data_IF_099498757430
#
_entry.id   IF_099498757430
#
_cell.length_a   1.000
_cell.length_b   1.000
_cell.length_c   1.000
_cell.angle_alpha   90.00
_cell.angle_beta   90.00
_cell.angle_gamma   90.00
#
_symmetry.space_group_name_H-M   'P 1'
#
loop_
_entity.id
_entity.type
_entity.pdbx_description
1 polymer ?
#
# COMPACT_ATOMS: atom_id res chain seq x y z
N UNK A 1 -19.75 -34.84 -10.05
CA UNK A 1 -19.50 -33.54 -11.38
C UNK A 1 -18.11 -33.52 -11.49
N UNK A 2 -17.77 -33.67 -12.33
CA UNK A 2 -16.53 -33.36 -13.37
C UNK A 2 -16.38 -31.73 -13.08
N UNK A 3 -15.91 -31.17 -13.24
CA UNK A 3 -15.79 -29.61 -13.32
C UNK A 3 -14.78 -29.65 -14.44
N UNK A 4 -15.11 -29.20 -15.79
CA UNK A 4 -14.59 -28.71 -17.12
C UNK A 4 -13.78 -27.43 -16.46
N UNK A 5 -12.62 -27.64 -16.38
CA UNK A 5 -11.65 -26.80 -15.99
C UNK A 5 -11.33 -25.82 -17.19
N UNK A 6 -11.92 -26.31 -18.03
CA UNK A 6 -10.84 -26.08 -19.66
C UNK A 6 -11.29 -25.39 -20.74
N UNK A 7 -12.52 -25.56 -21.11
CA UNK A 7 -13.27 -24.57 -22.07
C UNK A 7 -13.36 -23.04 -21.80
N UNK A 8 -12.74 -22.63 -20.81
CA UNK A 8 -13.00 -20.71 -20.51
C UNK A 8 -11.60 -20.42 -20.54
N UNK A 9 -12.04 -18.94 -21.19
CA UNK A 9 -10.55 -18.27 -20.74
C UNK A 9 -10.36 -17.82 -19.62
N UNK A 10 -9.15 -17.49 -19.41
CA UNK A 10 -8.78 -17.21 -17.78
C UNK A 10 -9.67 -15.60 -17.67
N UNK A 11 -9.73 -15.37 -16.47
CA UNK A 11 -10.56 -14.03 -15.88
C UNK A 11 -9.01 -13.28 -15.64
N UNK A 12 -9.56 -12.16 -16.08
CA UNK A 12 -8.51 -10.75 -16.23
C UNK A 12 -8.42 -10.56 -14.65
N UNK A 13 -8.59 -11.11 -13.56
CA UNK A 13 -8.66 -10.75 -12.00
C UNK A 13 -8.17 -12.01 -11.53
N UNK A 14 -7.17 -11.21 -10.20
CA UNK A 14 -5.99 -12.53 -9.70
C UNK A 14 -6.77 -13.20 -8.75
N UNK A 15 -7.88 -13.23 -8.20
CA UNK A 15 -8.98 -13.47 -7.05
C UNK A 15 -10.08 -14.65 -7.53
N UNK A 16 -10.19 -15.38 -7.02
CA UNK A 16 -11.47 -15.66 -7.27
C UNK A 16 -12.70 -15.67 -6.23
N UNK A 17 -14.00 -15.45 -6.47
CA UNK A 17 -14.90 -15.43 -5.78
C UNK A 17 -15.17 -15.90 -4.42
N UNK A 18 -16.10 -15.43 -3.37
CA UNK A 18 -16.52 -16.65 -2.44
C UNK A 18 -16.50 -17.88 -2.35
N UNK A 19 -16.05 -18.64 -2.21
CA UNK A 19 -16.15 -20.16 -2.20
C UNK A 19 -15.69 -20.49 -1.06
N UNK A 20 -16.09 -22.07 -0.81
CA UNK A 20 -15.56 -23.37 0.45
C UNK A 20 -14.49 -23.97 0.01
N UNK A 21 -13.67 -24.17 1.43
CA UNK A 21 -12.54 -25.00 1.15
C UNK A 21 -12.76 -25.91 0.77
N UNK A 22 -14.48 -26.95 0.53
CA UNK A 22 -14.54 -28.16 -0.23
C UNK A 22 -14.34 -27.80 -2.10
N UNK A 23 -15.00 -26.43 -2.55
CA UNK A 23 -15.14 -26.33 -3.93
C UNK A 23 -13.86 -25.92 -3.95
N UNK A 24 -12.98 -25.51 -3.53
CA UNK A 24 -11.04 -24.80 -3.81
C UNK A 24 -10.43 -26.27 -3.73
N UNK A 25 -10.75 -26.68 -2.57
CA UNK A 25 -10.01 -28.43 -2.99
C UNK A 25 -9.98 -29.09 -4.38
N UNK A 26 -11.42 -28.97 -4.73
CA UNK A 26 -11.70 -29.83 -5.62
C UNK A 26 -11.20 -29.03 -6.91
N UNK A 27 -11.27 -27.74 -7.14
CA UNK A 27 -10.27 -27.05 -8.33
C UNK A 27 -8.44 -27.09 -8.06
N UNK A 28 -7.99 -27.29 -7.15
CA UNK A 28 -6.52 -27.72 -6.97
C UNK A 28 -6.08 -29.26 -7.09
N UNK A 29 -7.25 -29.89 -6.71
CA UNK A 29 -6.91 -31.10 -6.93
C UNK A 29 -7.24 -31.94 -8.23
N UNK A 30 -8.18 -30.97 -8.88
CA UNK A 30 -8.55 -31.17 -10.47
C UNK A 30 -7.12 -30.43 -11.59
N UNK A 31 -6.93 -29.42 -10.89
CA UNK A 31 -5.64 -29.00 -11.66
C UNK A 31 -4.12 -29.74 -11.19
N UNK A 32 -4.25 -30.63 -10.41
CA UNK A 32 -2.76 -31.37 -10.33
C UNK A 32 -3.01 -32.35 -11.06
N UNK A 33 -4.31 -33.37 -10.89
CA UNK A 33 -4.20 -34.42 -11.68
C UNK A 33 -4.22 -34.20 -13.43
N UNK A 34 -4.77 -33.02 -13.90
CA UNK A 34 -4.82 -32.78 -15.39
C UNK A 34 -3.31 -32.10 -15.48
N UNK A 35 -2.21 -31.68 -15.07
CA UNK A 35 -1.43 -31.19 -15.03
C UNK A 35 -0.20 -32.37 -15.53
N UNK A 36 -0.86 -33.50 -14.44
CA UNK A 36 0.37 -35.07 -14.42
C UNK A 36 0.17 -35.74 -16.16
N UNK A 37 -1.19 -35.32 -17.09
CA UNK A 37 -1.20 -35.69 -18.34
C UNK A 37 -0.66 -34.42 -19.52
N UNK A 38 -0.49 -33.32 -18.98
CA UNK A 38 0.10 -31.84 -19.71
C UNK A 38 1.01 -31.37 -19.84
N UNK A 39 1.62 -31.50 -18.48
CA UNK A 39 2.95 -30.73 -18.29
C UNK A 39 4.11 -31.55 -17.48
N UNK A 40 5.55 -31.51 -17.96
CA UNK A 40 6.69 -31.84 -17.16
C UNK A 40 6.44 -30.96 -15.67
N UNK A 41 5.81 -29.96 -14.98
CA UNK A 41 5.30 -28.75 -14.28
C UNK A 41 4.86 -29.78 -12.75
N UNK A 42 4.09 -30.66 -13.37
CA UNK A 42 4.41 -31.92 -12.66
C UNK A 42 5.01 -32.24 -11.30
N UNK A 43 5.86 -32.88 -12.31
CA UNK A 43 7.20 -33.43 -11.83
C UNK A 43 7.79 -32.42 -11.25
N UNK A 44 7.99 -31.51 -11.39
CA UNK A 44 9.08 -30.31 -10.68
C UNK A 44 8.58 -30.40 -9.31
N UNK A 45 7.06 -29.95 -9.03
CA UNK A 45 6.56 -29.57 -8.15
C UNK A 45 6.56 -30.73 -7.11
N UNK A 46 6.65 -31.37 -7.41
CA UNK A 46 6.86 -33.04 -6.75
C UNK A 46 8.12 -33.13 -6.50
N UNK A 47 8.97 -32.93 -7.29
CA UNK A 47 10.64 -32.61 -6.91
C UNK A 47 10.75 -31.74 -5.64
N UNK A 48 10.55 -30.31 -5.64
CA UNK A 48 11.11 -29.27 -5.16
C UNK A 48 9.87 -29.11 -4.13
N UNK A 49 8.88 -29.82 -4.10
CA UNK A 49 7.65 -29.52 -3.15
C UNK A 49 7.22 -28.47 -2.77
N UNK A 50 7.25 -27.60 -3.47
CA UNK A 50 6.53 -26.73 -4.08
C UNK A 50 5.09 -26.96 -3.80
N UNK A 51 4.33 -25.72 -3.71
CA UNK A 51 2.69 -25.46 -3.29
C UNK A 51 2.15 -24.82 -4.84
N UNK A 52 1.24 -25.93 -5.11
CA UNK A 52 0.28 -25.64 -6.48
C UNK A 52 -1.00 -24.99 -5.41
N UNK A 53 -1.03 -23.67 -5.43
CA UNK A 53 -2.13 -22.63 -4.80
C UNK A 53 -3.40 -21.73 -5.85
N UNK A 54 -4.00 -21.23 -5.38
CA UNK A 54 -4.96 -20.30 -5.46
C UNK A 54 -5.39 -19.26 -4.49
N UNK A 55 -5.79 -18.44 -4.44
CA UNK A 55 -6.20 -17.00 -3.73
C UNK A 55 -7.83 -16.77 -4.07
N UNK A 56 -8.71 -17.04 -3.35
CA UNK A 56 -10.05 -16.57 -3.43
C UNK A 56 -10.43 -15.61 -2.04
N UNK A 57 -11.46 -14.85 -2.37
CA UNK A 57 -11.94 -13.82 -1.47
C UNK A 57 -12.80 -15.03 0.13
N UNK A 58 -12.38 -14.83 0.84
CA UNK A 58 -12.62 -15.66 2.49
C UNK A 58 -14.14 -15.28 2.18
N UNK A 59 -15.01 -16.25 3.45
CA UNK A 59 -16.32 -16.37 3.92
C UNK A 59 -16.10 -15.33 5.28
N UNK A 60 -14.67 -14.94 5.43
CA UNK A 60 -14.86 -14.03 6.41
C UNK A 60 -14.47 -12.15 6.04
N UNK A 61 -15.57 -11.71 6.01
CA UNK A 61 -15.18 -10.35 5.65
C UNK A 61 -14.21 -9.49 5.64
N UNK A 62 -13.33 -8.95 4.67
CA UNK A 62 -11.66 -7.78 4.56
C UNK A 62 -10.88 -9.12 4.75
N UNK A 63 -11.12 -10.32 4.56
CA UNK A 63 -10.05 -11.29 3.92
C UNK A 63 -9.82 -12.06 2.96
N UNK A 64 -8.31 -12.37 2.16
CA UNK A 64 -8.71 -13.33 1.07
C UNK A 64 -8.08 -14.17 1.98
N UNK A 65 -8.23 -15.62 1.29
CA UNK A 65 -8.03 -17.16 1.98
C UNK A 65 -7.06 -17.39 0.69
N UNK A 66 -6.33 -18.03 1.16
CA UNK A 66 -4.85 -18.53 -0.02
C UNK A 66 -5.08 -20.14 0.42
N UNK A 67 -5.61 -21.29 -0.42
CA UNK A 67 -5.39 -22.26 0.03
C UNK A 67 -4.81 -23.16 -1.30
N UNK A 68 -3.96 -24.52 -0.59
CA UNK A 68 -2.90 -25.03 -1.48
C UNK A 68 -2.60 -26.63 -1.25
N UNK A 69 -2.18 -27.24 -2.11
CA UNK A 69 -1.73 -28.27 -1.89
C UNK A 69 -0.35 -28.71 -2.39
N UNK A 70 0.60 -29.53 -1.61
CA UNK A 70 1.74 -29.45 -1.68
C UNK A 70 1.88 -30.89 -1.97
N UNK A 71 2.86 -31.67 -2.36
CA UNK A 71 3.59 -33.19 -2.80
C UNK A 71 3.77 -33.84 -1.30
N UNK A 72 3.09 -34.51 -0.90
CA UNK A 72 4.01 -35.51 -0.02
C UNK A 72 4.55 -37.16 -0.22
N UNK A 73 5.80 -36.52 -0.30
CA UNK A 73 7.06 -37.73 -0.73
C UNK A 73 6.90 -38.94 0.17
N UNK A 74 6.70 -39.07 1.54
CA UNK A 74 6.24 -40.35 2.23
C UNK A 74 4.91 -40.78 1.68
N UNK A 75 4.07 -40.44 1.82
CA UNK A 75 2.88 -40.95 1.17
C UNK A 75 2.48 -40.71 -0.18
N UNK A 76 3.55 -40.67 -1.10
CA UNK A 76 3.19 -40.10 -2.70
C UNK A 76 2.24 -39.83 -3.24
N UNK A 77 1.40 -39.20 -2.23
CA UNK A 77 0.40 -38.28 -2.96
C UNK A 77 0.11 -36.82 -2.69
N UNK A 78 -0.83 -35.97 -3.31
CA UNK A 78 -0.85 -35.00 -3.08
C UNK A 78 -1.82 -34.16 -1.41
N UNK A 79 -1.17 -33.51 -0.79
CA UNK A 79 -1.99 -33.24 0.21
C UNK A 79 -2.52 -31.65 0.61
N UNK A 80 -3.47 -31.45 1.10
CA UNK A 80 -4.02 -30.07 1.27
C UNK A 80 -3.02 -29.55 2.25
N UNK A 81 -2.45 -28.44 2.24
CA UNK A 81 -1.90 -27.43 3.59
C UNK A 81 -2.69 -26.63 4.31
N UNK A 82 -2.63 -26.16 5.32
CA UNK A 82 -3.68 -25.32 6.35
C UNK A 82 -3.90 -23.80 5.71
N UNK A 83 -5.01 -23.57 4.97
CA UNK A 83 -5.44 -22.41 4.52
C UNK A 83 -4.36 -21.14 5.07
N UNK A 84 -4.15 -20.29 4.40
CA UNK A 84 -4.10 -18.90 5.00
C UNK A 84 -4.07 -17.65 5.04
N UNK A 85 -4.91 -16.86 5.38
CA UNK A 85 -6.25 -16.24 5.95
C UNK A 85 -5.12 -14.95 5.86
N UNK A 86 -5.15 -13.48 4.66
CA UNK A 86 -4.77 -12.50 4.83
C UNK A 86 -5.32 -10.92 4.56
N UNK A 87 -5.12 -10.67 5.53
CA UNK A 87 -5.79 -8.95 5.76
C UNK A 87 -5.02 -7.81 4.80
N UNK A 88 -5.70 -6.75 4.00
CA UNK A 88 -5.46 -5.59 4.14
C UNK A 88 -5.24 -4.48 5.27
N UNK A 89 -3.95 -3.80 5.11
CA UNK A 89 -4.09 -2.86 6.31
C UNK A 89 -3.20 -1.78 5.23
N UNK A 90 -3.65 0.00 5.40
CA UNK A 90 -3.19 0.90 4.66
C UNK A 90 -1.99 1.30 5.19
N UNK A 91 -1.87 1.23 6.83
CA UNK A 91 -0.61 0.93 7.54
C UNK A 91 0.38 0.31 7.26
N UNK A 92 0.39 -1.15 6.93
CA UNK A 92 1.68 -2.08 6.82
C UNK A 92 1.34 -3.03 5.72
N UNK A 93 0.66 -2.79 5.13
CA UNK A 93 0.30 -3.66 3.98
C UNK A 93 -0.71 -5.00 3.86
N UNK A 94 -0.26 -5.95 3.02
CA UNK A 94 -0.94 -7.43 3.59
C UNK A 94 -0.38 -7.89 4.78
N UNK A 95 -1.52 -8.17 5.47
CA UNK A 95 -0.70 -9.02 6.91
C UNK A 95 -1.24 -10.63 7.09
N UNK A 96 -1.35 -11.52 7.41
CA UNK A 96 -1.72 -12.67 8.04
C UNK A 96 -2.37 -12.70 9.14
N UNK A 97 -3.69 -13.03 9.12
CA UNK A 97 -4.37 -13.25 10.10
C UNK A 97 -5.73 -14.44 9.96
N UNK A 98 -4.93 -15.43 10.79
CA UNK A 98 -5.22 -16.84 11.01
C UNK A 98 -6.29 -17.42 12.29
N UNK A 99 -6.82 -16.22 12.66
CA UNK A 99 -7.05 -16.17 14.40
C UNK A 99 -8.75 -16.61 13.90
N UNK A 100 -9.65 -17.04 15.06
CA UNK A 100 -10.60 -17.54 14.86
C UNK A 100 -11.83 -16.09 14.20
N UNK A 101 -12.37 -16.28 13.44
CA UNK A 101 -13.17 -15.02 12.93
C UNK A 101 -14.20 -14.43 14.26
N UNK A 102 -13.93 -13.38 14.64
CA UNK A 102 -14.58 -12.06 15.16
C UNK A 102 -13.78 -12.70 17.03
N UNK A 103 -13.08 -13.58 17.26
CA UNK A 103 -12.01 -13.41 18.04
C UNK A 103 -11.58 -12.35 19.21
N UNK A 104 -10.95 -12.59 20.06
CA UNK A 104 -10.45 -11.52 20.60
C UNK A 104 -9.14 -11.56 19.65
N UNK A 105 -8.19 -12.57 19.63
CA UNK A 105 -6.83 -12.86 18.90
C UNK A 105 -7.47 -12.21 17.51
N UNK A 106 -8.38 -11.84 16.87
CA UNK A 106 -8.65 -11.72 15.66
C UNK A 106 -8.75 -9.84 15.74
N UNK A 107 -9.56 -9.98 16.22
CA UNK A 107 -9.64 -7.70 16.82
C UNK A 107 -8.04 -7.46 16.97
N UNK A 108 -7.58 -8.25 17.88
CA UNK A 108 -6.25 -7.31 18.26
C UNK A 108 -5.21 -7.43 17.03
N UNK A 109 -4.96 -8.73 16.42
CA UNK A 109 -4.33 -8.31 14.91
C UNK A 109 -4.93 -7.23 14.07
N UNK A 110 -6.40 -7.24 14.13
CA UNK A 110 -7.20 -5.70 13.52
C UNK A 110 -6.35 -4.27 14.10
N UNK A 111 -6.32 -4.44 15.18
CA UNK A 111 -6.33 -3.24 16.20
C UNK A 111 -5.04 -2.74 15.84
N UNK A 112 -3.82 -3.55 15.76
CA UNK A 112 -2.27 -3.20 16.16
C UNK A 112 -1.93 -2.93 15.01
N UNK A 113 -2.88 -3.44 13.33
CA UNK A 113 -1.77 -3.56 12.08
C UNK A 113 -2.99 -2.28 11.39
N UNK A 114 -3.72 -2.30 11.95
CA UNK A 114 -4.98 -1.46 10.93
C UNK A 114 -5.41 -1.85 9.85
N UNK A 115 -6.35 -3.18 10.32
CA UNK A 115 -6.91 -4.03 9.12
C UNK A 115 -8.11 -2.98 9.35
N UNK A 116 -8.39 -4.11 7.40
CA UNK A 116 -9.78 -3.02 7.37
C UNK A 116 -10.51 -4.45 6.84
N UNK A 117 -11.30 -4.30 7.81
CA UNK A 117 -13.19 -6.04 7.75
C UNK A 117 -13.73 -5.54 6.68
N UNK A 118 -13.87 -4.11 6.91
CA UNK A 118 -15.42 -3.64 5.93
C UNK A 118 -14.35 -2.92 4.49
N UNK A 119 -14.53 -3.56 3.35
CA UNK A 119 -13.64 -2.90 1.93
C UNK A 119 -14.57 -2.11 1.22
N UNK A 120 -14.10 -0.98 1.10
CA UNK A 120 -15.19 0.27 0.43
C UNK A 120 -13.70 0.53 -0.57
N UNK A 121 -14.80 1.32 -1.34
CA UNK A 121 -13.61 2.20 -2.64
C UNK A 121 -12.82 3.92 -2.01
N UNK A 122 -13.21 3.41 -0.50
CA UNK A 122 -12.72 4.89 0.26
C UNK A 122 -12.01 4.29 1.00
N UNK A 123 -11.93 3.10 1.64
CA UNK A 123 -10.94 2.57 2.57
C UNK A 123 -10.43 1.54 2.09
N UNK A 124 -9.95 1.44 0.90
CA UNK A 124 -8.76 -0.07 0.60
C UNK A 124 -7.76 1.07 -0.96
N UNK A 125 -6.84 0.42 -0.40
CA UNK A 125 -5.77 0.95 -1.60
C UNK A 125 -5.29 -0.77 -2.01
N UNK A 126 -5.64 -0.77 -3.05
CA UNK A 126 -5.24 -2.73 -3.64
C UNK A 126 -4.24 -2.78 -3.95
N UNK A 127 -3.13 -2.92 -3.44
CA UNK A 127 -1.75 -3.14 -4.11
C UNK A 127 -1.62 -4.58 -4.25
N UNK A 128 -1.63 -5.31 -6.13
CA UNK A 128 -0.99 -6.86 -6.05
C UNK A 128 0.57 -6.91 -5.77
N UNK A 129 1.32 -5.96 -5.87
CA UNK A 129 2.92 -6.22 -5.42
C UNK A 129 3.27 -6.96 -4.01
N UNK A 130 2.56 -5.82 -3.61
CA UNK A 130 2.44 -6.74 -1.72
C UNK A 130 1.65 -7.91 -1.23
N UNK A 131 1.02 -7.89 -2.50
CA UNK A 131 0.07 -9.58 -2.38
C UNK A 131 1.27 -10.64 -2.73
N UNK A 132 1.68 -9.81 -3.87
CA UNK A 132 2.36 -10.99 -4.21
C UNK A 132 3.79 -11.12 -3.64
N UNK A 133 4.52 -10.00 -2.79
CA UNK A 133 5.48 -10.38 -1.97
C UNK A 133 5.38 -11.03 -0.63
N UNK A 134 4.17 -10.57 0.40
CA UNK A 134 4.14 -11.81 1.23
C UNK A 134 3.91 -13.11 0.75
N UNK A 135 3.30 -13.38 -0.23
CA UNK A 135 3.00 -15.02 -0.56
C UNK A 135 4.09 -15.53 -0.96
N UNK A 136 5.19 -14.82 -1.89
CA UNK A 136 6.66 -15.65 -2.00
C UNK A 136 7.47 -16.39 -1.30
N UNK A 137 7.35 -14.72 0.26
CA UNK A 137 7.72 -14.96 1.60
C UNK A 137 7.12 -16.08 2.26
N UNK A 138 6.07 -16.62 1.95
CA UNK A 138 5.44 -17.82 2.49
C UNK A 138 5.33 -18.78 1.28
N UNK A 139 6.16 -18.70 0.76
CA UNK A 139 6.44 -20.03 0.05
C UNK A 139 5.47 -20.22 -1.21
N UNK A 140 4.33 -18.93 -1.97
CA UNK A 140 3.78 -19.17 -3.24
C UNK A 140 4.01 -18.47 -3.93
N UNK A 141 4.80 -19.64 -5.00
CA UNK A 141 5.24 -18.84 -6.04
C UNK A 141 4.66 -18.47 -6.82
N UNK A 142 4.13 -17.48 -7.80
CA UNK A 142 3.54 -17.17 -8.47
C UNK A 142 3.28 -17.84 -10.17
N UNK A 143 4.61 -18.35 -10.12
CA UNK A 143 4.12 -19.91 -11.94
C UNK A 143 3.36 -20.50 -11.14
N UNK A 144 3.38 -20.99 -9.83
CA UNK A 144 2.43 -22.39 -9.74
C UNK A 144 0.72 -21.95 -8.88
N UNK A 145 0.59 -20.71 -9.34
CA UNK A 145 -0.71 -20.42 -9.44
C UNK A 145 -1.68 -21.07 -9.89
N UNK A 146 -3.26 -21.10 -9.36
CA UNK A 146 -4.64 -21.30 -10.61
C UNK A 146 -4.96 -20.05 -10.77
N UNK A 147 -5.49 -19.79 -12.27
CA UNK A 147 -6.15 -18.72 -12.35
C UNK A 147 -7.63 -18.89 -11.92
N UNK A 148 -8.55 -17.94 -11.75
CA UNK A 148 -9.90 -17.99 -11.87
C UNK A 148 -10.41 -17.92 -13.62
N UNK A 149 -11.39 -18.83 -13.65
CA UNK A 149 -11.78 -18.56 -15.09
C UNK A 149 -12.64 -17.34 -15.70
N UNK A 150 -13.28 -16.85 -16.33
CA UNK A 150 -14.55 -16.24 -16.63
C UNK A 150 -15.57 -16.78 -15.73
N UNK A 151 -16.38 -15.77 -15.24
CA UNK A 151 -17.59 -15.88 -14.26
C UNK A 151 -16.97 -16.40 -12.67
N UNK A 152 -15.89 -17.18 -12.86
CA UNK A 152 -15.40 -17.57 -11.37
C UNK A 152 -14.51 -16.53 -10.66
N UNK A 153 -14.51 -15.33 -10.97
CA UNK A 153 -13.42 -14.07 -10.25
C UNK A 153 -14.64 -13.52 -9.48
N UNK A 154 -13.38 -12.87 -8.63
CA UNK A 154 -14.67 -11.90 -7.64
C UNK A 154 -14.75 -10.85 -8.00
N UNK A 155 -16.46 -10.28 -7.62
CA UNK A 155 -16.67 -9.32 -7.38
C UNK A 155 -16.96 -8.55 -6.66
N UNK A 156 -16.37 -8.66 -5.85
CA UNK A 156 -16.09 -7.98 -4.29
C UNK A 156 -15.11 -6.33 -4.42
N UNK A 157 -15.68 -5.49 -4.13
CA UNK A 157 -14.89 -3.81 -4.17
C UNK A 157 -13.66 -4.27 -3.34
N UNK A 158 -12.51 -3.24 -3.61
CA UNK A 158 -11.20 -3.50 -3.47
C UNK A 158 -10.09 -4.84 -4.36
N UNK A 159 -10.28 -6.19 -4.50
CA UNK A 159 -10.30 -7.29 -5.34
C UNK A 159 -10.79 -6.82 -6.57
N UNK A 160 -11.11 -6.63 -7.24
CA UNK A 160 -11.62 -6.92 -8.74
C UNK A 160 -10.51 -5.76 -9.59
N UNK A 161 -9.85 -5.46 -8.85
CA UNK A 161 -8.52 -4.14 -9.32
C UNK A 161 -7.01 -5.58 -9.68
N UNK A 162 -6.81 -6.19 -8.97
CA UNK A 162 -5.73 -7.42 -8.85
C UNK A 162 -5.81 -7.79 -10.06
N UNK A 163 -5.60 -7.02 -11.23
CA UNK A 163 -5.80 -7.50 -12.80
C UNK A 163 -4.24 -8.78 -12.68
N UNK A 164 -4.67 -9.60 -13.93
CA UNK A 164 -3.68 -10.68 -14.15
C UNK A 164 -2.53 -9.91 -15.52
N UNK A 165 -3.01 -9.02 -16.30
CA UNK A 165 -2.18 -8.25 -17.53
C UNK A 165 -1.83 -6.74 -16.66
N UNK A 166 -1.83 -6.61 -15.83
CA UNK A 166 -1.28 -5.74 -15.42
C UNK A 166 0.12 -5.84 -15.14
N UNK A 167 0.69 -5.13 -16.20
CA UNK A 167 1.74 -4.91 -17.27
C UNK A 167 2.84 -4.88 -15.71
N UNK A 168 3.89 -5.94 -15.95
CA UNK A 168 4.83 -5.43 -15.29
C UNK A 168 5.77 -4.90 -16.11
N UNK A 169 6.94 -3.83 -16.05
CA UNK A 169 6.99 -3.36 -16.73
C UNK A 169 7.70 -4.08 -17.52
N UNK A 170 7.74 -4.05 -18.81
CA UNK A 170 9.18 -4.24 -19.81
C UNK A 170 10.26 -3.61 -19.37
N UNK A 171 11.03 -4.48 -18.37
CA UNK A 171 12.42 -3.05 -18.36
C UNK A 171 12.79 -2.57 -20.20
N UNK A 172 12.50 -1.86 -20.28
CA UNK A 172 13.02 -0.92 -21.10
C UNK A 172 14.42 -1.41 -21.81
N UNK A 173 14.54 -2.12 -22.25
CA UNK A 173 15.72 -3.04 -22.85
C UNK A 173 15.86 -2.24 -23.93
N UNK A 174 17.26 -1.28 -23.80
CA UNK A 174 18.00 -0.90 -24.60
C UNK A 174 18.60 0.21 -23.81
N UNK A 175 19.81 0.08 -22.88
CA UNK A 175 20.57 1.08 -22.96
C UNK A 175 20.36 2.13 -21.38
N UNK A 176 21.09 1.16 -19.97
CA UNK A 176 22.24 1.92 -19.47
C UNK A 176 22.29 0.66 -18.36
N UNK A 177 23.65 0.57 -18.67
CA UNK A 177 24.10 -0.23 -17.07
C UNK A 177 24.37 0.68 -16.08
N UNK A 178 22.92 1.14 -15.41
CA UNK A 178 22.86 1.34 -14.21
C UNK A 178 22.34 0.55 -13.13
N UNK A 179 22.87 -0.28 -12.37
CA UNK A 179 22.19 -0.41 -11.23
C UNK A 179 21.00 -0.14 -10.75
N UNK A 180 19.77 -0.18 -10.53
CA UNK A 180 18.56 0.41 -10.29
C UNK A 180 19.16 0.44 -8.78
N UNK A 181 18.88 1.46 -7.95
CA UNK A 181 18.99 1.90 -7.11
C UNK A 181 17.88 1.97 -6.99
N UNK A 182 16.86 0.75 -6.97
CA UNK A 182 15.49 0.99 -6.38
C UNK A 182 14.65 1.56 -4.82
N UNK A 183 14.76 2.84 -4.55
CA UNK A 183 14.24 2.79 -3.03
C UNK A 183 13.19 1.65 -3.17
N UNK A 184 13.66 0.34 -2.17
CA UNK A 184 12.55 -0.30 -1.68
C UNK A 184 11.53 0.71 -0.58
N UNK A 185 11.07 1.29 -0.73
CA UNK A 185 9.89 1.88 0.12
C UNK A 185 9.05 0.76 0.89
N UNK A 186 9.10 0.74 2.11
CA UNK A 186 8.01 0.05 3.09
C UNK A 186 6.93 0.38 2.27
N UNK A 187 5.48 -0.84 2.40
CA UNK A 187 4.48 -1.14 1.77
C UNK A 187 3.82 0.45 2.54
N UNK A 188 3.68 -0.01 3.83
CA UNK A 188 2.91 1.27 4.47
C UNK A 188 3.07 2.88 3.61
N UNK A 189 4.56 3.29 3.56
CA UNK A 189 4.99 4.43 2.90
C UNK A 189 4.43 4.60 1.76
N UNK A 190 4.80 3.29 1.09
CA UNK A 190 3.95 3.28 -0.48
C UNK A 190 3.08 3.91 -0.61
N UNK A 191 1.58 3.43 0.29
CA UNK A 191 0.55 3.17 0.16
C UNK A 191 0.33 5.03 0.66
N UNK A 192 0.89 5.72 1.84
CA UNK A 192 0.73 6.85 2.11
C UNK A 192 1.26 7.91 1.25
N UNK A 193 2.32 6.97 0.19
CA UNK A 193 2.49 8.24 -0.52
C UNK A 193 2.05 8.35 -2.01
N UNK A 194 1.12 7.18 -2.05
CA UNK A 194 0.44 6.93 -3.28
C UNK A 194 -0.98 7.45 -3.96
N UNK A 195 -1.55 7.66 -4.66
CA UNK A 195 -2.90 7.62 -5.08
C UNK A 195 -4.14 6.65 -5.31
N UNK A 196 -5.28 6.76 -4.83
CA UNK A 196 -6.14 5.49 -4.49
C UNK A 196 -6.77 5.66 -5.65
N UNK A 197 -6.84 6.70 -6.27
CA UNK A 197 -7.40 6.64 -7.61
C UNK A 197 -6.50 6.02 -8.72
N UNK A 198 -5.63 5.97 -8.80
CA UNK A 198 -3.90 5.59 -9.80
C UNK A 198 -4.16 4.20 -9.28
N UNK A 199 -4.36 3.50 -8.23
CA UNK A 199 -4.09 2.36 -7.50
C UNK A 199 -5.21 1.40 -8.04
N UNK A 200 -6.68 2.27 -7.77
CA UNK A 200 -7.60 1.92 -8.49
C UNK A 200 -8.16 1.45 -9.84
N UNK A 201 -7.43 1.90 -10.64
CA UNK A 201 -7.78 2.18 -11.93
C UNK A 201 -6.31 1.27 -12.60
N UNK A 202 -5.44 1.42 -12.11
CA UNK A 202 -4.03 0.72 -12.50
C UNK A 202 -3.60 -0.47 -12.00
N UNK A 203 -4.19 -0.94 -10.65
CA UNK A 203 -3.69 -1.72 -9.84
C UNK A 203 -2.15 -1.55 -9.75
N UNK A 204 -1.66 -0.39 -10.02
CA UNK A 204 -0.09 -0.25 -9.38
C UNK A 204 -0.38 0.57 -8.53
N UNK A 205 0.46 0.35 -7.41
CA UNK A 205 1.21 1.26 -6.32
C UNK A 205 2.16 1.99 -6.80
N UNK A 206 1.84 3.85 -7.02
CA UNK A 206 2.94 4.49 -7.51
C UNK A 206 2.69 6.05 -6.71
N UNK A 207 3.74 6.39 -6.51
CA UNK A 207 3.72 7.53 -5.49
C UNK A 207 3.40 8.53 -6.34
N UNK A 208 2.70 9.91 -6.14
CA UNK A 208 2.37 10.93 -6.29
C UNK A 208 3.17 11.83 -6.78
N UNK A 209 2.81 12.35 -7.48
CA UNK A 209 3.75 13.48 -8.50
C UNK A 209 3.72 15.14 -7.78
N UNK A 210 1.63 15.13 -7.99
CA UNK A 210 1.03 16.43 -7.78
C UNK A 210 0.59 16.20 -6.64
N UNK A 211 0.45 15.89 -5.12
CA UNK A 211 -0.56 15.89 -3.85
C UNK A 211 -1.33 16.77 -3.93
N UNK A 212 -2.48 16.00 -4.03
CA UNK A 212 -3.66 17.43 -3.47
C UNK A 212 -4.55 16.64 -2.83
N UNK A 213 -4.81 17.53 -1.36
CA UNK A 213 -5.40 16.61 -0.39
C UNK A 213 -7.47 17.00 -0.54
N UNK A 214 -7.70 16.00 -1.11
CA UNK A 214 -9.74 16.49 -0.66
C UNK A 214 -10.12 16.98 0.82
N UNK A 215 -11.03 18.17 0.47
CA UNK A 215 -12.05 18.55 1.77
C UNK A 215 -13.05 17.73 2.66
N UNK A 216 -12.96 16.69 1.66
CA UNK A 216 -14.30 16.16 1.83
C UNK A 216 -13.68 14.79 3.38
N UNK A 217 -12.63 14.19 2.98
CA UNK A 217 -11.41 12.84 3.30
C UNK A 217 -10.55 13.02 3.44
N UNK A 218 -9.82 14.28 3.63
CA UNK A 218 -8.54 13.90 4.10
C UNK A 218 -7.54 13.54 3.08
N UNK A 219 -7.75 12.51 2.04
CA UNK A 219 -7.07 12.07 1.68
C UNK A 219 -6.50 12.56 0.34
N UNK A 220 -5.18 12.38 0.15
CA UNK A 220 -4.38 12.46 -1.00
C UNK A 220 -4.15 12.42 -2.07
N UNK A 221 -4.60 12.93 -3.35
CA UNK A 221 -4.70 12.23 -4.44
C UNK A 221 -3.91 12.99 -5.41
N UNK A 222 -3.69 12.50 -6.71
CA UNK A 222 -2.79 12.67 -7.95
C UNK A 222 -3.97 13.94 -8.30
N UNK A 223 -3.08 15.24 -8.62
CA UNK A 223 -4.17 16.31 -9.12
C UNK A 223 -4.74 15.84 -10.61
N UNK A 224 -4.02 15.22 -11.43
CA UNK A 224 -4.46 15.05 -12.61
C UNK A 224 -5.75 13.98 -12.93
N UNK A 225 -5.90 13.00 -11.63
CA UNK A 225 -6.48 11.83 -11.58
C UNK A 225 -7.36 12.43 -11.17
N UNK A 226 -7.03 13.15 -9.78
CA UNK A 226 -8.86 13.51 -9.15
C UNK A 226 -9.44 14.68 -10.31
N UNK A 227 -8.86 15.57 -10.82
CA UNK A 227 -9.69 16.56 -11.76
C UNK A 227 -9.96 15.74 -13.20
N UNK A 228 -9.81 14.71 -13.43
CA UNK A 228 -10.05 13.54 -14.33
C UNK A 228 -11.26 13.16 -13.84
N UNK A 229 -11.58 12.37 -12.64
CA UNK A 229 -12.67 12.49 -11.73
C UNK A 229 -13.93 12.67 -11.88
N UNK A 230 -13.60 14.13 -10.74
CA UNK A 230 -14.42 15.01 -10.82
C UNK A 230 -13.92 16.64 -10.99
N UNK A 231 -14.29 17.19 -12.36
CA UNK A 231 -13.72 18.00 -13.39
C UNK A 231 -13.97 19.35 -12.64
N UNK A 232 -15.53 19.81 -11.98
CA UNK A 232 -15.86 20.63 -11.48
C UNK A 232 -15.32 21.38 -9.72
N UNK A 233 -14.29 20.35 -9.76
CA UNK A 233 -13.47 20.91 -8.26
C UNK A 233 -12.46 21.54 -8.24
N UNK A 234 -12.69 22.81 -7.41
CA UNK A 234 -12.20 24.36 -6.92
C UNK A 234 -11.02 23.81 -5.96
N UNK A 235 -9.40 24.38 -6.38
CA UNK A 235 -8.74 24.25 -5.43
C UNK A 235 -8.76 25.58 -4.39
N UNK A 236 -8.08 25.70 -2.92
CA UNK A 236 -8.87 26.71 -1.78
C UNK A 236 -10.11 26.22 -1.65
N UNK A 237 -11.02 25.60 -2.03
CA UNK A 237 -12.51 25.28 -1.74
C UNK A 237 -12.72 23.63 -1.84
N UNK A 238 -12.34 22.69 -2.27
CA UNK A 238 -12.90 21.70 -2.62
C UNK A 238 -11.26 20.55 -1.91
N UNK A 239 -10.70 21.31 -2.81
CA UNK A 239 -8.85 20.12 -2.47
C UNK A 239 -7.92 21.81 -1.68
N UNK A 240 -7.18 21.03 -1.44
CA UNK A 240 -5.23 21.64 -0.68
C UNK A 240 -4.49 21.65 -1.43
N UNK A 241 -3.69 22.19 -2.00
CA UNK A 241 -1.70 21.63 -2.03
C UNK A 241 -1.43 20.96 -1.02
N UNK A 242 -1.04 19.79 -1.35
CA UNK A 242 0.04 19.25 0.09
C UNK A 242 1.17 19.36 -0.30
N UNK A 243 1.93 20.45 -0.06
CA UNK A 243 3.48 20.85 -0.20
C UNK A 243 4.05 20.10 0.43
N UNK A 244 4.24 19.78 1.88
CA UNK A 244 4.71 18.67 2.82
C UNK A 244 4.95 17.42 2.02
N UNK A 245 4.06 16.92 2.00
CA UNK A 245 3.88 15.47 1.31
C UNK A 245 4.20 15.49 0.12
N UNK A 246 4.26 16.28 -0.90
CA UNK A 246 5.15 16.57 -2.44
C UNK A 246 6.67 16.63 -1.85
N UNK A 247 7.30 17.29 -0.91
CA UNK A 247 8.35 17.38 -0.50
C UNK A 247 9.12 16.01 -0.46
N UNK A 248 8.48 15.85 0.63
CA UNK A 248 8.73 13.93 0.99
C UNK A 248 8.67 13.27 0.42
N UNK A 249 7.63 12.75 -0.65
CA UNK A 249 7.99 11.99 -1.79
C UNK A 249 9.60 12.59 -3.07
N UNK A 250 9.52 13.95 -2.85
CA UNK A 250 11.04 13.89 -4.12
C UNK A 250 11.88 13.82 -2.81
N UNK A 251 12.15 13.43 -1.68
CA UNK A 251 13.35 13.04 -0.74
C UNK A 251 13.05 11.95 -1.14
N UNK A 252 12.52 10.83 -0.64
CA UNK A 252 12.35 9.56 -0.84
C UNK A 252 12.43 8.98 -2.29
N UNK A 253 11.58 9.45 -3.21
CA UNK A 253 11.86 8.81 -4.10
C UNK A 253 13.27 9.21 -4.94
N UNK A 254 14.26 9.94 -4.66
CA UNK A 254 15.48 9.82 -5.26
C UNK A 254 16.25 8.52 -5.35
N UNK A 255 16.12 8.06 -6.97
CA UNK A 255 16.36 6.98 -7.69
C UNK A 255 18.00 6.87 -8.04
N UNK A 256 18.82 8.36 -7.88
CA UNK A 256 20.10 8.67 -8.39
C UNK A 256 21.40 8.99 -7.62
N UNK A 257 20.86 8.83 -6.10
CA UNK A 257 21.71 9.34 -5.41
C UNK A 257 22.98 8.43 -4.75
N UNK A 258 23.94 8.44 -4.41
CA UNK A 258 24.74 7.73 -3.16
C UNK A 258 24.60 7.28 -2.12
N UNK A 259 24.56 6.25 -1.36
CA UNK A 259 24.52 5.69 -0.31
C UNK A 259 24.65 7.40 1.08
N UNK A 260 24.98 8.20 0.46
CA UNK A 260 25.81 8.93 1.85
C UNK A 260 25.08 10.88 1.07
N UNK A 261 24.99 10.90 -0.10
CA UNK A 261 23.56 11.48 -0.80
C UNK A 261 22.41 11.43 -0.21
N UNK A 262 21.86 10.22 -0.56
CA UNK A 262 20.61 9.44 -0.29
C UNK A 262 19.99 10.07 1.08
N UNK A 263 20.86 9.34 1.96
CA UNK A 263 20.98 9.72 3.52
C UNK A 263 20.97 11.39 4.28
N UNK A 264 21.68 11.94 3.03
CA UNK A 264 21.23 13.66 3.86
C UNK A 264 20.16 14.41 3.38
N UNK A 265 19.80 13.32 2.04
CA UNK A 265 17.77 13.78 1.81
C UNK A 265 17.27 13.43 2.81
N UNK A 266 17.16 12.04 2.94
CA UNK A 266 16.11 11.45 4.35
C UNK A 266 16.43 12.44 5.51
N UNK A 267 17.65 13.01 5.87
CA UNK A 267 17.74 13.80 7.18
C UNK A 267 16.62 15.13 7.10
N UNK A 268 16.64 15.52 5.90
CA UNK A 268 15.57 16.57 5.49
C UNK A 268 14.25 16.04 6.51
N UNK A 269 13.57 14.92 5.74
CA UNK A 269 11.91 14.48 6.17
C UNK A 269 12.44 14.11 7.63
N UNK A 270 13.05 14.63 8.71
CA UNK A 270 13.04 14.36 9.90
C UNK A 270 12.45 16.45 10.09
N UNK A 271 13.17 16.99 9.50
CA UNK A 271 11.86 18.83 9.50
C UNK A 271 10.72 18.48 8.96
N UNK A 272 10.62 17.97 7.38
CA UNK A 272 9.17 17.96 7.01
C UNK A 272 8.04 17.33 8.00
N UNK A 273 8.63 16.04 8.18
CA UNK A 273 7.41 15.80 9.50
C UNK A 273 6.95 16.49 10.94
N UNK A 274 8.24 17.44 11.47
CA UNK A 274 7.72 18.27 12.26
C UNK A 274 6.91 19.55 12.29
N UNK A 275 5.80 19.93 13.03
CA UNK A 275 4.63 21.27 12.88
C UNK A 275 5.98 22.34 13.16
N UNK A 276 5.56 23.49 12.22
CA UNK A 276 6.25 24.50 12.14
C UNK A 276 5.85 25.24 12.61
N UNK A 277 5.05 25.32 13.89
CA UNK A 277 4.89 26.25 15.42
C UNK A 277 5.45 25.68 16.71
N UNK A 278 5.19 24.58 16.77
CA UNK A 278 5.90 23.16 17.85
C UNK A 278 7.24 22.83 17.76
N UNK A 279 7.38 22.85 16.44
CA UNK A 279 8.73 21.79 16.13
C UNK A 279 8.88 20.12 16.36
N UNK A 280 7.86 19.97 16.72
CA UNK A 280 7.93 18.68 17.03
C UNK A 280 7.58 17.69 16.27
N UNK A 281 7.55 16.32 16.00
CA UNK A 281 7.05 15.36 14.83
C UNK A 281 5.25 15.53 15.27
N UNK A 282 4.86 15.80 14.01
CA UNK A 282 3.00 15.93 13.90
C UNK A 282 2.69 14.99 14.43
N UNK A 283 1.46 14.30 15.44
CA UNK A 283 0.76 12.90 15.66
C UNK A 283 -0.48 13.28 14.70
N UNK A 284 -0.96 14.58 15.14
CA UNK A 284 -2.28 14.76 14.49
C UNK A 284 -2.40 15.84 13.29
N UNK A 285 -1.43 15.73 12.05
CA UNK A 285 -1.35 16.56 10.99
C UNK A 285 -3.01 16.75 10.55
N UNK A 286 -2.99 18.58 10.07
CA UNK A 286 -3.93 18.62 9.30
C UNK A 286 -3.66 19.97 8.60
N UNK A 287 -4.27 19.57 7.47
CA UNK A 287 -3.72 20.79 5.84
C UNK A 287 -4.61 22.39 6.40
N UNK A 288 -3.73 23.09 6.03
CA UNK A 288 -4.49 24.46 5.76
C UNK A 288 -4.53 24.84 4.18
N UNK A 289 -5.54 25.51 4.00
CA UNK A 289 -5.73 26.25 2.73
C UNK A 289 -5.01 26.38 2.10
N UNK A 290 -3.85 26.97 3.02
CA UNK A 290 -2.49 27.15 1.92
C UNK A 290 -1.41 26.18 1.30
N UNK A 291 -1.67 25.06 1.48
CA UNK A 291 -1.66 23.53 1.39
C UNK A 291 -0.15 23.16 2.52
N UNK A 292 -0.34 23.73 3.75
CA UNK A 292 1.24 23.76 4.50
C UNK A 292 0.60 22.67 5.91
N UNK A 293 0.83 22.05 6.23
CA UNK A 293 0.90 20.87 7.39
C UNK A 293 1.18 21.12 8.39
N UNK A 294 0.05 21.43 9.39
CA UNK A 294 0.52 21.65 11.15
C UNK A 294 -0.43 20.52 11.94
N UNK A 295 0.33 20.43 12.82
CA UNK A 295 -0.07 19.83 14.13
C UNK A 295 -1.57 20.33 14.57
N UNK A 296 -2.35 19.38 14.65
CA UNK A 296 -4.25 20.24 14.68
C UNK A 296 -4.36 20.60 16.02
N UNK A 297 -3.42 20.43 16.93
CA UNK A 297 -3.58 21.59 18.58
C UNK A 297 -3.09 22.52 18.23
N UNK A 298 -1.69 22.63 17.83
CA UNK A 298 -1.03 24.02 17.87
C UNK A 298 -1.59 24.87 16.90
N UNK A 299 -2.29 24.33 15.69
CA UNK A 299 -2.73 25.59 14.35
C UNK A 299 -4.16 25.62 15.07
N UNK A 300 -4.74 24.85 15.75
CA UNK A 300 -6.35 25.41 16.31
C UNK A 300 -6.25 26.55 17.42
N UNK A 301 -4.53 26.36 18.26
CA UNK A 301 -4.57 27.06 19.37
C UNK A 301 -4.02 28.58 18.70
N UNK A 302 -3.04 28.49 17.80
CA UNK A 302 -2.95 30.08 16.55
C UNK A 302 -3.87 30.79 16.19
N UNK A 303 -4.88 29.79 15.85
CA UNK A 303 -5.85 30.60 15.54
C UNK A 303 -6.84 30.84 16.57
N UNK A 304 -7.28 30.63 17.46
CA UNK A 304 -8.07 31.02 18.59
C UNK A 304 -7.27 32.56 19.08
N UNK A 305 -5.70 32.14 19.11
CA UNK A 305 -4.93 33.36 19.58
C UNK A 305 -4.79 34.98 18.63
N UNK A 306 -5.72 34.76 17.36
CA UNK A 306 -6.30 35.54 16.05
C UNK A 306 -7.44 36.27 16.13
N UNK A 307 -7.93 34.76 17.04
CA UNK A 307 -9.36 35.57 17.02
C UNK A 307 -9.77 36.70 18.49
N UNK A 308 -10.60 37.89 17.63
CA UNK A 308 -10.61 38.38 18.85
C UNK A 308 -11.88 38.51 19.77
N UNK A 309 -11.94 38.28 20.62
CA UNK A 309 -13.42 37.88 21.21
C UNK A 309 -14.00 39.38 22.09
N UNK A 310 -14.29 40.32 20.86
CA UNK A 310 -15.52 41.35 20.74
C UNK A 310 -16.94 40.75 20.22
N UNK A 311 -17.80 41.33 20.61
CA UNK A 311 -19.09 41.05 20.88
C UNK A 311 -19.95 41.51 19.16
N UNK A 312 -19.27 42.43 19.03
CA UNK A 312 -19.90 43.60 18.11
C UNK A 312 -18.91 44.30 17.08
N UNK A 313 -17.62 43.81 16.66
CA UNK A 313 -16.90 44.09 15.72
C UNK A 313 -16.62 43.12 14.81
N UNK A 314 -17.53 43.39 13.57
CA UNK A 314 -17.33 42.54 12.55
C UNK A 314 -16.09 41.57 12.53
N UNK A 315 -16.18 39.96 12.48
CA UNK A 315 -15.24 39.07 12.51
C UNK A 315 -14.27 38.98 11.39
N UNK A 316 -14.04 40.29 10.74
CA UNK A 316 -13.69 40.26 9.69
C UNK A 316 -12.00 40.52 9.58
N UNK A 317 -11.30 40.69 10.48
CA UNK A 317 -9.78 40.60 10.40
C UNK A 317 -9.67 39.38 10.10
N UNK A 318 -8.36 39.30 8.74
CA UNK A 318 -7.97 37.80 8.43
C UNK A 318 -7.24 36.91 9.52
N UNK A 319 -7.25 36.09 9.52
CA UNK A 319 -6.45 34.91 10.00
C UNK A 319 -5.33 34.54 9.56
N UNK A 320 -4.00 35.14 9.34
CA UNK A 320 -3.00 34.56 8.32
C UNK A 320 -2.36 32.98 9.01
N UNK A 321 -2.61 32.37 8.00
CA UNK A 321 -1.49 31.21 8.38
C UNK A 321 -0.37 31.68 8.24
N UNK A 322 0.24 30.80 9.61
CA UNK A 322 1.58 31.07 10.75
C UNK A 322 2.80 30.93 9.19
N UNK A 323 2.69 30.26 7.86
CA UNK A 323 3.59 30.20 6.79
C UNK A 323 3.87 31.41 5.79
N UNK A 324 2.16 31.30 5.21
CA UNK A 324 2.43 32.41 4.03
C UNK A 324 1.81 33.60 4.37
N UNK A 325 1.21 33.52 5.59
CA UNK A 325 0.21 35.03 5.91
C UNK A 325 -1.44 34.72 4.91
N UNK A 326 -1.69 34.02 4.27
CA UNK A 326 -2.55 33.67 3.43
C UNK A 326 -3.67 33.89 4.44
N UNK A 327 -4.77 34.38 4.00
CA UNK A 327 -6.60 34.63 5.30
C UNK A 327 -6.26 32.94 4.67
N UNK A 328 -6.49 32.82 5.82
CA UNK A 328 -7.38 30.52 6.61
C UNK A 328 -8.80 31.11 7.39
N UNK A 329 -9.21 32.26 7.45
CA UNK A 329 -10.47 32.82 8.51
C UNK A 329 -11.78 31.70 7.77
N UNK A 330 -12.79 31.01 8.30
CA UNK A 330 -13.61 30.36 7.70
C UNK A 330 -13.62 29.45 6.74
N UNK A 331 -12.21 29.15 6.43
CA UNK A 331 -11.66 28.08 5.75
C UNK A 331 -11.92 26.77 6.68
N UNK A 332 -11.42 25.26 6.17
CA UNK A 332 -11.40 24.13 7.05
C UNK A 332 -10.28 24.34 7.30
N UNK A 333 -9.48 23.58 8.38
CA UNK A 333 -8.67 22.60 8.75
C UNK A 333 -9.32 21.41 8.00
N UNK A 334 -7.73 20.60 7.03
CA UNK A 334 -8.25 19.39 6.97
C UNK A 334 -7.84 18.10 7.78
N UNK A 335 -8.01 16.76 7.49
CA UNK A 335 -6.61 16.00 8.01
C UNK A 335 -6.18 15.54 7.28
N UNK A 336 -4.82 15.53 7.28
CA UNK A 336 -4.17 15.11 6.24
C UNK A 336 -3.64 13.56 6.43
N UNK A 337 -4.48 12.90 6.04
CA UNK A 337 -4.37 11.39 5.90
C UNK A 337 -2.93 10.41 5.38
N UNK A 338 -2.69 10.92 4.76
CA UNK A 338 -1.78 10.18 4.01
C UNK A 338 -0.19 10.68 4.59
N UNK A 339 0.07 12.41 5.02
CA UNK A 339 0.66 12.39 5.58
C UNK A 339 1.08 11.70 7.16
N UNK A 340 -0.12 11.72 7.77
CA UNK A 340 -0.45 10.70 8.93
C UNK A 340 0.15 9.51 8.72
N UNK A 341 -0.10 8.50 8.07
CA UNK A 341 -0.06 7.29 7.99
C UNK A 341 1.91 7.27 7.49
N UNK A 342 2.52 8.57 6.46
CA UNK A 342 4.10 8.54 6.30
C UNK A 342 4.36 8.06 7.75
N UNK A 343 4.17 9.80 8.41
CA UNK A 343 4.69 9.63 10.09
C UNK A 343 4.55 8.59 10.37
N UNK A 344 3.30 7.63 10.62
CA UNK A 344 3.56 6.68 11.47
C UNK A 344 4.91 5.34 10.89
N UNK A 345 4.68 5.24 9.95
CA UNK A 345 5.90 4.71 9.58
C UNK A 345 7.26 4.90 8.81
N UNK A 346 7.71 5.65 9.34
CA UNK A 346 8.78 6.61 8.82
C UNK A 346 9.93 5.85 9.96
N UNK A 347 9.84 6.28 11.60
CA UNK A 347 10.85 5.77 12.18
C UNK A 347 11.08 4.61 11.86
N UNK A 348 10.87 3.49 11.39
CA UNK A 348 11.17 1.80 11.23
C UNK A 348 12.20 1.82 10.22
N UNK A 349 11.50 2.41 9.04
CA UNK A 349 12.25 3.22 7.65
C UNK A 349 13.51 3.40 7.99
N UNK A 350 13.61 4.31 8.48
CA UNK A 350 14.75 5.31 9.13
C UNK A 350 15.86 4.95 9.91
N UNK A 351 15.71 3.59 10.65
CA UNK A 351 15.93 2.93 11.55
C UNK A 351 16.79 2.30 10.19
N UNK A 352 16.41 1.24 9.83
CA UNK A 352 16.86 0.53 8.54
C UNK A 352 17.63 1.11 7.57
N UNK A 353 17.36 2.09 7.22
CA UNK A 353 18.35 2.92 6.36
C UNK A 353 19.35 3.05 6.91
N UNK A 354 19.36 3.84 8.41
CA UNK A 354 20.63 3.81 9.16
C UNK A 354 21.43 3.37 9.48
N UNK A 355 21.26 1.45 9.08
CA UNK A 355 21.61 0.99 9.92
C UNK A 355 22.80 0.01 8.32
N UNK A 356 22.16 0.29 7.28
CA UNK A 356 22.41 0.15 5.77
C UNK A 356 23.82 0.72 5.17
N UNK A 357 23.14 2.12 6.08
CA UNK A 357 24.56 3.34 5.43
C UNK A 357 26.02 2.94 6.58
N UNK A 358 25.56 2.10 7.73
CA UNK A 358 26.63 1.82 8.24
C UNK A 358 27.59 0.38 7.62
N UNK A 359 26.73 -0.04 7.47
CA UNK A 359 27.24 -1.67 6.70
C UNK A 359 28.13 -1.11 5.71
N UNK A 360 27.23 -0.27 4.64
CA UNK A 360 28.38 -0.32 3.39
C UNK A 360 29.12 0.87 3.53
N UNK A 361 29.30 1.72 4.59
CA UNK A 361 30.62 2.57 5.03
C UNK A 361 31.89 1.12 5.92
N UNK A 362 31.20 0.44 6.40
CA UNK A 362 32.08 -0.29 6.72
C UNK A 362 32.80 -1.22 5.88
N UNK A 363 32.27 -1.89 5.26
CA UNK A 363 32.55 -2.77 3.84
C UNK A 363 33.74 -1.94 2.73
N UNK A 364 33.12 -0.80 2.54
CA UNK A 364 33.93 -0.08 1.72
C UNK A 364 35.58 0.46 2.64
N UNK A 365 35.62 0.84 3.60
CA UNK A 365 36.53 0.72 4.80
C UNK A 365 37.63 -0.28 4.82
N UNK A 366 36.58 -1.89 4.41
CA UNK A 366 37.79 -2.85 4.59
C UNK A 366 38.33 -3.02 3.32
N UNK A 367 37.60 -2.93 2.33
CA UNK A 367 38.16 -2.89 1.29
C UNK A 367 39.66 -2.62 0.64
N UNK A 368 39.08 -1.05 1.38
CA UNK A 368 40.73 0.14 0.81
C UNK A 368 41.38 -0.20 2.07
N UNK A 369 41.42 -1.20 2.93
CA UNK A 369 42.17 -1.60 4.08
C UNK A 369 42.82 -3.17 3.51
N UNK A 370 42.16 -3.51 2.37
CA UNK A 370 43.25 -5.42 1.56
C UNK A 370 43.21 -4.79 0.30
N UNK A 371 43.58 -3.41 -0.38
CA UNK A 371 43.81 -3.16 -1.62
C UNK A 371 45.71 -2.42 -0.89
#
# INVERSE_FOLDING_TARGET
MQLKVEDMDDANVFIYGKMGPEETNLILFSKAEWLKVSSTKVTQLQENGSKLWLIRDSRVDGLLTVQSISWNKQLAQWQMNVPQRYMLSNSVGWIVNNAAPLSDEFFVVVDSAGGIIQMTDENTQPHLPGLLKILSENGYEVENRINPKVGQETTSIGYTSYRTDASLPEEDSLSSKLEPTTVNLPEGMLIALSCPLTTIKSGQIKVMKDPVTLVRDGISYERSNLLEKYPDLEEGKHFYPNFKLKTIINYVSATSLSPEEYWAKLQKVEEDIKDPILFNTMNEPVLSPSGHSFEKSSITKWISSKQVDLPSVSNTVPIPDPITSQDIRGKSLVDNVNLRQFIKAWPDFYMQQEYYLAITLSEKTQLVKST
#
